data_IF_086111830000
#
_entry.id   IF_086111830000
#
_cell.length_a   1.000
_cell.length_b   1.000
_cell.length_c   1.000
_cell.angle_alpha   90.00
_cell.angle_beta   90.00
_cell.angle_gamma   90.00
#
_symmetry.space_group_name_H-M   'P 1'
#
loop_
_entity.id
_entity.type
_entity.pdbx_description
1 polymer ?
#
# COMPACT_ATOMS: atom_id res chain seq x y z
N UNK A 1 12.32 -9.49 -15.52
CA UNK A 1 11.52 -8.84 -14.21
C UNK A 1 12.57 -7.81 -13.65
N UNK A 2 12.26 -6.29 -14.28
CA UNK A 2 13.38 -4.84 -15.00
C UNK A 2 12.81 -4.32 -13.69
N UNK A 3 13.37 -4.46 -12.57
CA UNK A 3 13.19 -3.56 -11.67
C UNK A 3 14.10 -1.58 -11.69
N UNK A 4 14.10 -1.44 -12.89
CA UNK A 4 14.90 -0.45 -13.79
C UNK A 4 14.43 0.98 -14.27
N UNK A 5 12.98 1.15 -14.00
CA UNK A 5 12.31 2.28 -13.72
C UNK A 5 12.11 3.00 -12.90
N UNK A 6 12.65 3.59 -12.18
CA UNK A 6 12.50 4.55 -10.76
C UNK A 6 13.28 6.16 -10.64
N UNK A 7 12.65 7.06 -11.48
CA UNK A 7 12.82 8.24 -11.69
C UNK A 7 11.59 9.04 -11.27
N UNK A 8 11.34 9.71 -10.22
CA UNK A 8 9.98 10.71 -10.00
C UNK A 8 8.43 10.09 -9.82
N UNK A 9 8.44 9.17 -10.50
CA UNK A 9 7.20 8.30 -10.58
C UNK A 9 7.38 7.59 -9.24
N UNK A 10 8.45 7.58 -8.37
CA UNK A 10 8.61 6.26 -7.14
C UNK A 10 8.16 6.67 -5.89
N UNK A 11 7.98 8.01 -5.40
CA UNK A 11 7.04 8.17 -4.15
C UNK A 11 5.60 7.28 -4.21
N UNK A 12 5.09 7.64 -5.21
CA UNK A 12 3.76 6.86 -5.38
C UNK A 12 3.44 5.30 -5.85
N UNK A 13 4.88 5.36 -6.69
CA UNK A 13 4.35 3.65 -7.25
C UNK A 13 5.41 3.00 -6.05
N UNK A 14 6.18 3.17 -5.66
CA UNK A 14 6.59 2.89 -3.88
C UNK A 14 5.34 2.67 -2.97
N UNK A 15 4.62 3.75 -2.81
CA UNK A 15 3.39 3.62 -2.15
C UNK A 15 2.72 2.22 -2.64
N UNK A 16 1.79 2.13 -3.25
CA UNK A 16 1.46 1.03 -4.25
C UNK A 16 2.10 -0.01 -4.04
N UNK A 17 3.19 -0.33 -4.14
CA UNK A 17 4.14 -1.24 -4.36
C UNK A 17 3.95 -2.34 -3.13
N UNK A 18 4.44 -1.05 -1.86
CA UNK A 18 4.36 -1.62 -0.55
C UNK A 18 2.94 -1.62 -0.02
N UNK A 19 1.40 -0.74 -0.89
CA UNK A 19 0.40 -1.08 -0.06
C UNK A 19 0.06 -2.76 -0.39
N UNK A 20 0.52 -2.99 -1.86
CA UNK A 20 0.14 -4.43 -2.24
C UNK A 20 0.80 -5.19 -1.33
N UNK A 21 2.43 -5.16 -1.56
CA UNK A 21 3.10 -6.39 -0.49
C UNK A 21 2.31 -6.36 1.14
N UNK A 22 2.28 -5.25 1.57
CA UNK A 22 1.65 -5.34 3.30
C UNK A 22 0.35 -5.57 3.19
N UNK A 23 -0.51 -5.23 2.08
CA UNK A 23 -2.25 -6.04 1.85
C UNK A 23 -2.63 -7.31 1.61
N UNK A 24 -0.99 -7.93 0.62
CA UNK A 24 -1.11 -9.48 0.19
C UNK A 24 -0.51 -10.33 1.87
N UNK A 25 0.34 -9.60 2.64
CA UNK A 25 0.46 -10.14 3.45
C UNK A 25 -0.04 -9.94 4.77
N UNK A 26 -0.53 -11.02 5.68
CA UNK A 26 -1.29 -10.52 6.72
C UNK A 26 -0.57 -10.19 8.02
N UNK A 27 0.76 -10.19 7.74
CA UNK A 27 2.15 -10.57 9.25
C UNK A 27 2.53 -8.91 9.05
N UNK A 28 2.93 -8.52 7.59
CA UNK A 28 2.70 -6.99 7.36
C UNK A 28 2.03 -6.40 7.60
N UNK A 29 0.83 -6.25 6.99
CA UNK A 29 -0.66 -5.69 7.17
C UNK A 29 -0.37 -5.30 8.94
N UNK A 30 -0.27 -6.36 9.72
CA UNK A 30 -0.22 -6.20 11.33
C UNK A 30 0.02 -5.45 11.51
N UNK A 31 1.71 -5.93 11.33
CA UNK A 31 2.87 -5.09 11.78
C UNK A 31 2.95 -3.43 11.54
N UNK A 32 2.50 -3.08 10.34
CA UNK A 32 2.07 -2.10 9.62
C UNK A 32 0.89 -1.18 10.32
N UNK A 33 -0.24 -1.76 10.58
CA UNK A 33 -1.51 -1.49 11.54
C UNK A 33 -0.80 -0.90 12.92
N UNK A 34 0.12 -1.59 13.50
CA UNK A 34 0.75 -1.30 14.72
C UNK A 34 1.47 0.05 14.29
N UNK A 35 2.46 -0.45 13.88
CA UNK A 35 4.10 0.48 13.74
C UNK A 35 4.26 1.15 11.92
N UNK A 36 3.02 1.24 11.50
CA UNK A 36 3.66 1.55 10.07
C UNK A 36 4.73 2.20 9.71
N UNK A 37 5.27 3.57 10.35
CA UNK A 37 6.52 3.74 10.38
C UNK A 37 7.81 3.21 10.41
N UNK A 38 7.74 2.41 11.67
CA UNK A 38 8.64 1.49 12.26
C UNK A 38 8.78 0.33 11.09
N UNK A 39 7.44 -0.06 10.31
CA UNK A 39 7.74 -0.95 9.51
C UNK A 39 8.16 -0.72 8.19
N UNK A 40 8.05 0.31 7.83
CA UNK A 40 8.86 1.04 6.63
C UNK A 40 10.18 1.46 6.75
N UNK A 41 10.81 1.61 7.78
CA UNK A 41 11.67 2.09 8.20
C UNK A 41 12.73 0.27 8.13
N UNK A 42 12.11 -0.24 8.94
CA UNK A 42 12.97 -1.72 8.84
C UNK A 42 12.87 -2.87 8.15
N UNK A 43 11.59 -2.70 7.42
CA UNK A 43 11.55 -3.93 6.51
C UNK A 43 12.02 -3.46 5.25
N UNK A 44 11.45 -2.26 5.20
CA UNK A 44 11.23 -1.34 3.68
C UNK A 44 12.63 -0.53 3.58
N UNK A 45 13.69 -0.17 4.27
CA UNK A 45 14.43 0.79 4.63
C UNK A 45 14.23 2.00 3.98
N UNK A 46 13.16 2.62 4.60
CA UNK A 46 12.58 3.70 3.76
C UNK A 46 13.09 4.91 4.94
N UNK A 47 14.27 5.56 4.63
CA UNK A 47 15.04 6.61 5.44
C UNK A 47 14.45 8.01 4.99
N UNK A 48 13.48 8.52 5.32
CA UNK A 48 12.50 9.63 4.75
C UNK A 48 12.19 10.51 6.21
N UNK A 49 12.01 12.09 5.89
CA UNK A 49 11.91 12.69 7.16
C UNK A 49 10.24 12.53 7.90
N UNK A 50 10.23 12.67 8.95
CA UNK A 50 8.38 11.86 9.60
C UNK A 50 7.92 12.45 8.75
N UNK A 51 7.81 13.32 8.29
CA UNK A 51 6.52 14.44 7.98
C UNK A 51 6.40 13.51 6.47
N UNK A 52 7.20 13.67 5.51
CA UNK A 52 7.15 12.87 4.42
C UNK A 52 7.00 11.44 4.09
N UNK A 53 7.20 10.75 5.23
CA UNK A 53 6.83 9.30 5.77
C UNK A 53 5.17 9.28 6.25
N UNK A 54 5.26 9.98 7.15
CA UNK A 54 3.38 10.22 7.39
C UNK A 54 2.67 10.27 6.23
N UNK A 55 2.83 11.01 5.55
CA UNK A 55 2.53 10.98 3.97
C UNK A 55 2.11 9.90 3.34
N UNK A 56 3.40 8.79 3.65
CA UNK A 56 3.87 7.81 2.48
C UNK A 56 2.40 6.50 3.43
N UNK A 57 2.67 7.05 4.40
CA UNK A 57 1.85 6.26 5.50
C UNK A 57 0.48 6.05 4.85
N UNK A 58 -0.02 7.24 4.96
CA UNK A 58 -1.36 8.00 4.41
C UNK A 58 -1.86 7.09 3.24
N UNK A 59 -1.24 7.41 2.49
CA UNK A 59 -0.79 7.14 0.60
C UNK A 59 -1.42 5.73 0.55
N UNK A 60 -0.26 4.72 1.41
CA UNK A 60 -0.07 3.40 1.91
C UNK A 60 -1.62 3.16 2.48
N UNK A 61 -2.10 3.55 3.70
CA UNK A 61 -3.43 3.21 4.02
C UNK A 61 -4.72 3.39 3.42
N UNK A 62 -4.76 4.67 2.65
CA UNK A 62 -5.99 5.24 1.70
C UNK A 62 -5.86 3.80 0.47
N UNK A 63 -4.44 3.21 -0.14
CA UNK A 63 -4.90 2.69 -0.87
C UNK A 63 -5.27 1.33 -0.72
N UNK A 64 -4.15 0.55 0.70
CA UNK A 64 -5.41 -1.08 1.36
C UNK A 64 -6.33 -0.44 0.78
N UNK A 65 -7.01 0.62 1.88
CA UNK A 65 -8.44 0.61 1.57
C UNK A 65 -9.58 0.67 0.83
N UNK A 66 -8.68 1.40 -0.39
CA UNK A 66 -9.55 2.03 -1.85
C UNK A 66 -9.62 0.19 -2.06
N UNK A 67 -8.99 -0.44 -2.67
CA UNK A 67 -8.55 -1.79 -2.99
C UNK A 67 -9.32 -2.72 -2.19
N UNK A 68 -9.44 -2.81 -0.90
CA UNK A 68 -10.81 -3.63 -0.15
C UNK A 68 -11.80 -2.90 -0.22
N UNK A 69 -12.21 -1.85 -0.79
CA UNK A 69 -13.12 -1.00 -0.88
C UNK A 69 -13.71 -1.78 -2.73
N UNK A 70 -12.75 -1.51 -3.57
CA UNK A 70 -12.67 -1.82 -4.92
C UNK A 70 -13.05 -3.49 -5.06
N UNK A 71 -12.08 -4.32 -4.10
CA UNK A 71 -12.70 -5.51 -4.14
C UNK A 71 -14.48 -5.72 -3.95
N UNK A 72 -15.02 -5.36 -2.78
CA UNK A 72 -15.86 -5.63 -2.55
C UNK A 72 -17.09 -4.92 -3.62
N UNK A 73 -16.88 -3.48 -3.93
CA UNK A 73 -17.33 -2.95 -5.43
C UNK A 73 -17.53 -3.89 -6.14
N UNK A 74 -16.47 -4.24 -6.76
CA UNK A 74 -15.99 -5.36 -7.63
C UNK A 74 -17.16 -6.47 -7.53
N UNK A 75 -16.72 -6.76 -6.20
CA UNK A 75 -17.96 -8.42 -6.55
C UNK A 75 -18.96 -8.04 -6.57
N UNK A 76 -19.66 -7.05 -5.44
CA UNK A 76 -21.47 -6.51 -5.68
C UNK A 76 -21.76 -6.38 -7.30
N UNK A 77 -21.23 -5.33 -7.95
CA UNK A 77 -21.14 -5.29 -9.34
C UNK A 77 -20.92 -6.15 -10.21
N UNK A 78 -20.31 -7.50 -9.94
CA UNK A 78 -20.28 -9.14 -10.80
C UNK A 78 -21.37 -9.65 -10.74
N UNK A 79 -22.11 -9.36 -8.94
CA UNK A 79 -23.69 -9.98 -8.88
C UNK A 79 -24.68 -9.32 -9.35
N UNK A 80 -24.64 -7.88 -9.18
CA UNK A 80 -25.91 -7.44 -9.99
C UNK A 80 -25.34 -7.40 -11.22
N UNK A 81 -24.36 -7.45 -11.79
CA UNK A 81 -24.82 -7.92 -13.78
C UNK A 81 -24.62 -8.93 -14.17
N UNK A 82 -24.79 -10.24 -13.28
CA UNK A 82 -25.26 -11.44 -13.62
C UNK A 82 -26.92 -11.55 -13.09
N UNK A 83 -27.80 -10.85 -12.87
CA UNK A 83 -29.70 -11.10 -13.03
C UNK A 83 -29.55 -10.23 -14.19
#
# INVERSE_FOLDING_TARGET
>A
MDLKKLDLGNALEKAEELAKKIGADKTLLASFTKEPVKTLETKFGVDLPDEQINKLVDAIKAKLNLDKAGDLLGGIGKLFDKR
#
